data_IF_183696449415
#
_entry.id   IF_183696449415
#
_cell.length_a   1.000
_cell.length_b   1.000
_cell.length_c   1.000
_cell.angle_alpha   90.00
_cell.angle_beta   90.00
_cell.angle_gamma   90.00
#
_symmetry.space_group_name_H-M   'P 1'
#
loop_
_entity.id
_entity.type
_entity.pdbx_description
1 polymer ?
#
# COMPACT_ATOMS: atom_id res chain seq x y z
N UNK A 1 2.65 -5.93 5.25
CA UNK A 1 3.82 -5.22 5.63
C UNK A 1 4.77 -6.83 5.33
N UNK A 2 6.20 -6.49 5.11
CA UNK A 2 6.99 -6.93 4.52
C UNK A 2 7.66 -7.90 6.44
N UNK A 3 7.80 -9.17 5.87
CA UNK A 3 8.08 -9.88 7.11
C UNK A 3 9.64 -10.38 6.81
N UNK A 4 10.48 -10.76 7.99
CA UNK A 4 11.64 -11.79 8.13
C UNK A 4 11.38 -12.91 9.08
N UNK A 5 11.50 -14.13 8.48
CA UNK A 5 11.66 -15.40 9.07
C UNK A 5 12.48 -15.60 10.08
N UNK A 6 12.58 -15.76 11.41
CA UNK A 6 13.45 -15.55 12.54
C UNK A 6 13.00 -17.20 13.48
N UNK A 7 13.64 -18.17 13.25
CA UNK A 7 13.49 -19.11 14.05
C UNK A 7 11.90 -19.62 13.44
N UNK A 8 10.98 -19.45 14.32
CA UNK A 8 9.78 -19.87 14.15
C UNK A 8 8.89 -18.75 14.17
N UNK A 9 8.69 -17.56 13.99
CA UNK A 9 8.25 -16.32 14.03
C UNK A 9 8.72 -15.06 13.23
N UNK A 10 8.21 -14.09 12.35
CA UNK A 10 7.88 -13.44 11.96
C UNK A 10 8.49 -11.83 12.73
N UNK A 11 9.20 -11.66 12.35
CA UNK A 11 9.79 -10.08 12.15
C UNK A 11 9.27 -9.34 11.71
N UNK A 12 8.65 -8.09 11.75
CA UNK A 12 8.22 -7.20 11.00
C UNK A 12 9.80 -6.16 10.23
N UNK A 13 9.24 -6.10 8.91
CA UNK A 13 10.76 -5.25 8.38
C UNK A 13 10.28 -4.20 7.65
N UNK A 14 11.54 -3.09 7.16
CA UNK A 14 10.68 -2.16 6.01
C UNK A 14 12.50 -2.31 5.21
N UNK A 15 12.29 -2.95 4.55
CA UNK A 15 13.60 -3.25 3.40
C UNK A 15 14.40 -3.93 4.76
N UNK A 16 15.69 -3.71 4.81
CA UNK A 16 17.03 -4.07 6.02
C UNK A 16 16.54 -3.82 7.44
N UNK A 17 15.66 -2.82 7.66
CA UNK A 17 15.26 -1.95 9.08
C UNK A 17 14.16 -3.19 9.74
N UNK A 18 14.70 -3.53 11.22
CA UNK A 18 13.43 -4.14 11.91
C UNK A 18 13.19 -3.22 12.33
N UNK A 19 11.72 -3.27 12.23
CA UNK A 19 10.70 -2.41 12.87
C UNK A 19 10.43 -2.64 14.71
N UNK A 20 11.23 -3.13 15.29
CA UNK A 20 10.90 -3.91 16.31
C UNK A 20 9.56 -4.02 16.51
N UNK A 21 8.79 -5.11 15.79
CA UNK A 21 7.78 -5.53 16.13
C UNK A 21 7.41 -6.58 15.20
N UNK A 22 6.60 -7.41 16.56
CA UNK A 22 6.82 -9.67 15.52
C UNK A 22 5.39 -8.87 15.03
N UNK A 23 5.10 -9.90 14.30
CA UNK A 23 3.85 -10.28 13.21
C UNK A 23 2.59 -10.72 14.61
N UNK A 24 2.94 -10.80 15.66
CA UNK A 24 2.10 -11.35 16.32
C UNK A 24 1.19 -10.35 16.95
N UNK A 25 2.27 -8.95 17.38
CA UNK A 25 1.49 -7.94 17.91
C UNK A 25 0.69 -7.13 17.03
N UNK A 26 0.76 -7.27 15.81
CA UNK A 26 -0.11 -7.02 14.56
C UNK A 26 -1.41 -7.96 14.36
N UNK A 27 -1.15 -9.05 14.35
CA UNK A 27 -2.20 -10.04 14.22
C UNK A 27 -3.21 -9.66 15.43
N UNK A 28 -2.55 -9.40 17.32
CA UNK A 28 -3.42 -9.30 17.82
C UNK A 28 -4.26 -7.92 17.80
N UNK A 29 -3.47 -6.76 16.96
CA UNK A 29 -4.52 -5.71 17.05
C UNK A 29 -5.61 -5.92 15.78
N UNK A 30 -5.45 -6.77 14.87
CA UNK A 30 -5.86 -7.08 13.54
C UNK A 30 -7.34 -8.02 14.06
N UNK A 31 -7.43 -8.98 15.07
CA UNK A 31 -8.06 -9.78 15.54
C UNK A 31 -9.07 -9.09 16.58
N UNK A 32 -8.20 -8.37 17.52
CA UNK A 32 -9.65 -7.07 18.75
C UNK A 32 -10.39 -6.25 17.34
N UNK A 33 -9.36 -5.94 16.46
CA UNK A 33 -10.34 -4.76 15.50
C UNK A 33 -12.26 -5.64 14.97
N UNK A 34 -11.59 -6.89 14.62
CA UNK A 34 -12.51 -7.88 13.90
C UNK A 34 -14.06 -8.09 14.38
N UNK A 35 -12.86 -8.11 16.10
CA UNK A 35 -14.20 -8.68 16.96
C UNK A 35 -14.97 -7.28 17.07
N UNK A 36 -14.37 -6.37 17.68
CA UNK A 36 -15.50 -5.22 17.62
C UNK A 36 -15.95 -4.46 16.17
N UNK A 37 -15.67 -4.93 15.46
CA UNK A 37 -16.21 -4.70 14.50
C UNK A 37 -16.47 -5.40 13.47
N UNK A 38 -17.37 -6.63 13.71
CA UNK A 38 -17.41 -8.06 12.80
C UNK A 38 -17.99 -7.97 11.48
N UNK A 39 -18.13 -6.59 11.19
CA UNK A 39 -18.86 -6.17 9.84
C UNK A 39 -17.92 -5.99 8.92
N UNK A 40 -16.85 -5.41 9.41
CA UNK A 40 -15.41 -5.25 8.31
C UNK A 40 -14.36 -6.42 8.17
N UNK A 41 -13.58 -5.81 7.03
CA UNK A 41 -12.61 -7.16 6.44
C UNK A 41 -11.00 -6.54 6.84
N UNK A 42 -10.19 -7.40 7.18
CA UNK A 42 -9.00 -7.02 6.88
C UNK A 42 -8.10 -7.33 5.37
N UNK A 43 -7.87 -6.71 4.62
CA UNK A 43 -6.72 -7.20 3.79
C UNK A 43 -5.59 -7.02 4.09
N UNK A 44 -4.74 -8.40 4.08
CA UNK A 44 -3.37 -8.09 4.88
C UNK A 44 -1.96 -8.72 3.75
N UNK A 45 -1.56 -7.49 3.26
CA UNK A 45 -0.40 -8.22 1.95
C UNK A 45 0.81 -8.95 3.09
N UNK A 46 0.86 -10.22 2.83
CA UNK A 46 2.14 -10.70 3.44
C UNK A 46 3.29 -11.09 2.17
N UNK A 47 4.57 -10.62 2.78
CA UNK A 47 5.51 -11.07 1.46
C UNK A 47 6.68 -11.10 2.38
N UNK A 48 7.74 -12.06 2.10
CA UNK A 48 9.03 -12.45 2.31
C UNK A 48 9.92 -11.41 1.76
N UNK A 49 10.64 -11.00 2.90
CA UNK A 49 11.32 -8.97 2.87
C UNK A 49 12.71 -9.53 1.96
N UNK A 50 13.49 -10.68 3.12
CA UNK A 50 14.47 -10.75 2.99
C UNK A 50 14.65 -12.36 3.35
N UNK A 51 16.08 -12.87 2.59
CA UNK A 51 16.72 -14.46 3.16
C UNK A 51 16.58 -14.42 4.52
N UNK A 52 15.70 -16.08 4.86
CA UNK A 52 15.47 -15.98 6.20
C UNK A 52 16.71 -16.85 7.02
N UNK A 53 16.71 -16.40 8.60
CA UNK A 53 17.70 -16.59 9.49
C UNK A 53 18.29 -18.25 9.02
N UNK A 54 19.33 -18.57 9.28
CA UNK A 54 19.94 -20.19 9.68
C UNK A 54 19.17 -20.47 10.60
N UNK A 55 18.64 -21.75 10.36
CA UNK A 55 17.76 -22.69 11.00
C UNK A 55 16.13 -22.22 11.14
N UNK A 56 15.83 -21.39 10.38
CA UNK A 56 14.16 -21.21 10.62
C UNK A 56 13.16 -22.15 9.50
N UNK A 57 12.07 -21.98 10.20
CA UNK A 57 11.41 -22.91 9.25
C UNK A 57 10.89 -22.17 8.18
N UNK A 58 10.29 -22.60 7.40
CA UNK A 58 9.87 -22.17 5.98
C UNK A 58 8.69 -20.53 6.48
N UNK A 59 8.58 -19.58 5.04
CA UNK A 59 7.45 -18.84 5.64
C UNK A 59 6.33 -19.47 5.43
N UNK A 60 5.96 -20.44 5.02
CA UNK A 60 4.25 -21.26 5.46
C UNK A 60 3.92 -21.83 6.17
N UNK A 61 5.34 -22.56 6.69
CA UNK A 61 4.89 -23.18 8.14
C UNK A 61 5.20 -21.78 9.42
N UNK A 62 5.72 -21.01 9.73
CA UNK A 62 5.35 -19.92 10.52
C UNK A 62 4.36 -19.42 9.98
N UNK A 63 3.69 -19.35 8.84
CA UNK A 63 2.45 -18.46 8.74
C UNK A 63 1.19 -19.39 9.11
N UNK A 64 0.86 -20.48 8.75
CA UNK A 64 0.27 -21.84 9.50
C UNK A 64 0.32 -21.82 10.80
N UNK A 65 1.32 -21.51 11.40
CA UNK A 65 1.07 -21.39 13.09
C UNK A 65 0.57 -19.97 13.33
N UNK A 66 0.26 -18.55 12.93
CA UNK A 66 -0.04 -18.10 13.10
C UNK A 66 -1.88 -18.49 12.94
N UNK A 67 -1.56 -18.70 11.29
CA UNK A 67 -3.19 -18.81 10.91
C UNK A 67 -4.38 -20.03 11.66
N UNK A 68 -3.36 -21.38 11.91
CA UNK A 68 -4.26 -22.58 12.64
C UNK A 68 -4.98 -22.43 13.93
N UNK A 69 -3.88 -21.50 15.15
CA UNK A 69 -4.61 -20.85 16.42
C UNK A 69 -5.62 -20.06 16.32
N UNK A 70 -5.95 -19.36 14.99
CA UNK A 70 -6.60 -18.09 14.80
C UNK A 70 -7.75 -18.39 13.56
N UNK A 71 -8.01 -19.59 13.40
CA UNK A 71 -8.82 -20.19 11.69
C UNK A 71 -10.00 -19.62 11.67
N UNK A 72 -10.70 -19.24 12.62
CA UNK A 72 -12.18 -18.69 12.53
C UNK A 72 -11.60 -16.94 12.05
N UNK A 73 -10.51 -16.61 12.08
CA UNK A 73 -10.47 -15.34 11.64
C UNK A 73 -9.63 -15.15 10.52
N UNK A 74 -9.07 -16.05 9.79
CA UNK A 74 -8.47 -16.01 8.22
C UNK A 74 -9.72 -16.61 7.85
N UNK A 75 -9.90 -15.86 6.20
CA UNK A 75 -10.75 -16.17 5.13
C UNK A 75 -10.10 -17.64 4.50
N UNK A 76 -10.74 -18.45 4.14
CA UNK A 76 -10.17 -19.68 3.84
C UNK A 76 -11.05 -19.57 1.80
N UNK A 77 -9.82 -19.63 0.99
CA UNK A 77 -10.37 -19.58 -0.55
C UNK A 77 -11.31 -20.40 -1.20
N UNK A 78 -10.90 -21.77 -0.58
CA UNK A 78 -11.93 -22.75 -0.82
C UNK A 78 -13.13 -22.64 0.03
N UNK A 79 -13.73 -21.58 0.94
CA UNK A 79 -15.14 -21.30 0.99
C UNK A 79 -15.90 -21.05 -0.27
N UNK A 80 -15.45 -20.27 -1.48
CA UNK A 80 -16.11 -19.49 -2.75
C UNK A 80 -15.80 -20.46 -3.81
N UNK A 81 -16.47 -20.48 -4.75
CA UNK A 81 -16.23 -21.08 -6.12
C UNK A 81 -14.40 -20.35 -6.62
N UNK A 82 -13.90 -21.57 -7.54
CA UNK A 82 -12.51 -21.47 -7.96
C UNK A 82 -12.47 -19.88 -8.73
N UNK A 83 -13.70 -19.73 -9.50
CA UNK A 83 -13.54 -18.41 -9.99
C UNK A 83 -13.95 -17.07 -9.41
N UNK A 84 -13.91 -17.16 -8.06
CA UNK A 84 -14.29 -16.17 -6.99
C UNK A 84 -12.68 -16.02 -5.77
N UNK A 85 -12.26 -16.87 -5.64
CA UNK A 85 -10.98 -17.32 -5.13
C UNK A 85 -10.53 -15.50 -5.03
N UNK A 86 -9.81 -14.95 -6.15
CA UNK A 86 -9.37 -13.98 -6.26
C UNK A 86 -10.41 -12.30 -6.11
N UNK A 87 -11.34 -12.81 -6.10
CA UNK A 87 -12.08 -11.53 -5.69
C UNK A 87 -13.44 -11.73 -5.02
N UNK A 88 -13.65 -12.56 -4.09
CA UNK A 88 -14.51 -12.60 -3.06
C UNK A 88 -15.39 -11.32 -3.10
N UNK A 89 -16.35 -12.05 -2.54
CA UNK A 89 -17.68 -10.39 -2.54
C UNK A 89 -17.14 -10.40 -0.83
N UNK A 90 -17.71 -8.97 -0.38
CA UNK A 90 -17.71 -8.40 0.74
C UNK A 90 -18.63 -9.61 2.17
N UNK A 91 -19.37 -10.33 1.57
CA UNK A 91 -20.25 -11.28 2.41
C UNK A 91 -19.55 -12.30 2.49
N UNK A 92 -18.61 -12.63 2.21
CA UNK A 92 -17.66 -14.18 2.00
C UNK A 92 -16.40 -13.68 3.28
N UNK A 93 -16.04 -12.54 3.29
CA UNK A 93 -15.41 -11.95 3.60
C UNK A 93 -14.94 -10.99 5.18
N UNK A 94 -16.52 -11.17 5.59
CA UNK A 94 -17.02 -10.28 6.62
C UNK A 94 -16.16 -11.13 8.41
N UNK A 95 -15.59 -9.90 9.15
CA UNK A 95 -15.10 -10.71 10.31
C UNK A 95 -13.55 -11.40 10.15
N UNK A 96 -13.12 -11.49 8.73
CA UNK A 96 -12.16 -12.08 8.16
C UNK A 96 -10.75 -11.25 8.30
N UNK A 97 -9.60 -11.88 7.81
CA UNK A 97 -8.56 -11.30 7.74
C UNK A 97 -8.02 -11.98 6.20
N UNK A 98 -8.26 -11.50 5.23
CA UNK A 98 -7.89 -11.72 4.20
C UNK A 98 -6.35 -11.62 3.56
N UNK A 99 -5.90 -12.69 3.66
CA UNK A 99 -4.25 -12.65 3.12
C UNK A 99 -4.32 -12.11 1.31
N UNK A 100 -3.17 -10.95 1.02
CA UNK A 100 -3.30 -10.82 -0.23
C UNK A 100 -1.83 -11.44 -0.55
N UNK A 101 -1.92 -12.63 -0.73
CA UNK A 101 -0.44 -13.60 -1.03
C UNK A 101 0.68 -13.46 -1.84
N UNK A 102 2.05 -12.83 -0.95
CA UNK A 102 2.94 -12.57 -2.00
C UNK A 102 3.72 -12.85 -1.43
N UNK A 103 3.98 -14.76 -1.02
CA UNK A 103 4.95 -15.67 -0.92
C UNK A 103 5.03 -16.64 -1.08
N UNK A 104 6.11 -17.57 -1.47
CA UNK A 104 5.71 -19.26 -2.07
C UNK A 104 4.95 -19.91 -1.08
N UNK A 105 4.27 -20.72 -1.45
CA UNK A 105 3.47 -21.57 -0.57
C UNK A 105 3.45 -23.10 -1.58
N UNK A 106 2.96 -24.21 -0.51
CA UNK A 106 2.19 -25.17 -1.56
C UNK A 106 0.72 -25.27 -1.58
N UNK A 107 0.09 -24.52 -1.08
CA UNK A 107 -1.67 -24.07 -1.40
C UNK A 107 -1.69 -22.95 -1.45
N UNK A 108 -2.82 -22.28 -1.86
CA UNK A 108 -3.48 -20.89 -1.44
C UNK A 108 -3.89 -20.72 -0.61
N UNK A 109 -3.64 -19.84 0.10
CA UNK A 109 -3.94 -18.92 1.47
C UNK A 109 -4.96 -17.79 1.61
N UNK A 110 -4.94 -17.08 0.60
CA UNK A 110 -5.62 -15.98 0.42
C UNK A 110 -5.70 -15.72 -1.19
N UNK A 111 -5.92 -14.15 -1.33
CA UNK A 111 -5.80 -13.59 -2.95
C UNK A 111 -4.57 -13.65 -3.73
N UNK A 112 -4.33 -13.93 -4.82
CA UNK A 112 -2.73 -13.81 -5.47
C UNK A 112 -2.55 -12.34 -5.63
N UNK A 113 -1.35 -12.20 -4.82
CA UNK A 113 -0.80 -11.00 -4.97
C UNK A 113 -0.31 -10.14 -6.03
N UNK A 114 -0.16 -11.43 -7.07
CA UNK A 114 0.71 -10.80 -8.32
C UNK A 114 -0.48 -11.24 -9.56
N UNK A 115 -2.04 -11.55 -9.26
CA UNK A 115 -2.97 -11.45 -9.87
C UNK A 115 -3.70 -10.19 -9.72
N UNK A 116 -3.26 -9.05 -9.23
CA UNK A 116 -4.11 -7.61 -9.09
C UNK A 116 -3.55 -6.58 -9.97
N UNK A 117 -4.37 -6.38 -10.38
CA UNK A 117 -3.53 -4.61 -11.59
C UNK A 117 -2.84 -3.93 -10.26
N UNK A 118 -1.68 -3.59 -10.06
CA UNK A 118 -0.92 -2.64 -9.45
C UNK A 118 -0.40 -1.77 -9.82
N UNK A 119 0.01 -0.39 -9.26
CA UNK A 119 1.18 -0.13 -9.73
C UNK A 119 1.88 1.09 -8.22
N UNK A 120 2.85 0.39 -8.79
CA UNK A 120 4.12 0.25 -7.37
C UNK A 120 5.01 0.64 -8.15
N UNK A 121 5.32 2.06 -8.49
CA UNK A 121 6.45 2.96 -9.03
C UNK A 121 6.88 3.85 -7.57
N UNK A 122 7.76 2.90 -6.89
CA UNK A 122 7.90 3.47 -5.25
C UNK A 122 9.26 4.08 -5.59
N UNK A 123 10.25 3.78 -6.61
CA UNK A 123 11.75 4.52 -6.54
C UNK A 123 11.48 5.78 -7.28
N UNK A 124 11.60 6.99 -6.78
CA UNK A 124 11.53 8.58 -7.01
C UNK A 124 12.81 8.93 -7.57
N UNK A 125 13.18 9.44 -8.48
CA UNK A 125 14.30 10.34 -8.71
C UNK A 125 14.15 11.55 -7.86
N UNK A 126 14.95 12.38 -8.46
CA UNK A 126 15.20 14.11 -7.84
C UNK A 126 13.77 15.06 -9.01
N UNK A 127 14.05 16.11 -8.32
CA UNK A 127 13.22 16.56 -9.06
C UNK A 127 12.05 16.96 -8.89
N UNK A 128 11.11 17.55 -9.77
CA UNK A 128 9.76 17.81 -10.05
C UNK A 128 9.22 16.74 -10.88
N UNK A 129 9.90 16.90 -12.09
CA UNK A 129 9.50 15.85 -13.27
C UNK A 129 9.28 14.27 -12.91
N UNK A 130 10.33 14.01 -12.09
CA UNK A 130 9.85 12.37 -11.28
C UNK A 130 8.99 12.35 -10.37
N UNK A 131 8.75 13.49 -8.99
CA UNK A 131 7.35 13.46 -8.57
C UNK A 131 6.35 13.38 -9.30
N UNK A 132 6.19 14.33 -10.58
CA UNK A 132 5.03 14.48 -11.16
C UNK A 132 4.99 12.97 -11.99
N UNK A 133 6.08 12.49 -12.35
CA UNK A 133 5.48 11.24 -13.12
C UNK A 133 5.40 10.27 -11.93
N UNK A 134 5.41 9.99 -10.67
CA UNK A 134 4.58 9.30 -9.87
C UNK A 134 3.59 9.82 -10.07
N UNK A 135 3.23 11.02 -9.49
CA UNK A 135 1.24 11.38 -9.67
C UNK A 135 0.81 10.86 -10.77
N UNK A 136 1.65 11.22 -12.25
CA UNK A 136 0.99 10.81 -13.07
C UNK A 136 0.28 8.83 -13.31
N UNK A 137 1.30 8.36 -12.78
CA UNK A 137 1.26 7.32 -12.56
C UNK A 137 -0.11 6.51 -11.43
N UNK A 138 0.15 7.91 -10.39
CA UNK A 138 -1.86 6.79 -9.63
C UNK A 138 -2.53 7.41 -10.47
N UNK A 139 -2.71 8.86 -11.22
CA UNK A 139 -3.72 9.83 -11.53
C UNK A 139 -4.19 8.97 -12.80
N UNK A 140 -3.30 8.07 -13.44
CA UNK A 140 -3.66 7.07 -14.66
C UNK A 140 -4.37 5.94 -14.13
N UNK A 141 -3.53 5.12 -13.24
CA UNK A 141 -4.43 4.00 -12.30
C UNK A 141 -5.91 4.14 -11.62
N UNK A 142 -5.91 5.44 -11.14
CA UNK A 142 -7.13 5.44 -10.93
C UNK A 142 -8.43 5.75 -11.46
N UNK A 143 -8.09 6.21 -12.61
CA UNK A 143 -8.90 6.66 -14.10
C UNK A 143 -9.13 4.80 -14.45
N UNK A 144 -8.16 3.88 -14.31
CA UNK A 144 -8.34 3.05 -15.19
C UNK A 144 -8.84 1.94 -14.10
N UNK A 145 -8.57 2.21 -12.78
CA UNK A 145 -9.66 1.57 -11.60
C UNK A 145 -11.19 1.59 -11.93
N UNK A 146 -11.56 3.31 -12.41
CA UNK A 146 -13.13 3.62 -12.48
C UNK A 146 -13.83 3.53 -13.32
N UNK A 147 -12.99 2.93 -15.21
CA UNK A 147 -13.23 2.48 -15.97
C UNK A 147 -13.63 1.93 -15.80
N UNK A 148 -12.88 0.63 -15.71
CA UNK A 148 -12.87 -0.65 -15.54
C UNK A 148 -13.30 -1.66 -14.42
N UNK A 149 -13.86 -0.88 -13.77
CA UNK A 149 -14.42 -1.39 -12.23
C UNK A 149 -15.38 -2.42 -12.16
N UNK A 150 -16.06 -2.70 -13.77
CA UNK A 150 -16.62 -4.20 -13.63
C UNK A 150 -15.66 -5.31 -14.11
N UNK A 151 -14.35 -5.63 -14.46
CA UNK A 151 -13.64 -6.27 -15.20
C UNK A 151 -13.51 -7.75 -14.10
N UNK A 152 -13.52 -7.54 -12.71
CA UNK A 152 -14.09 -8.57 -11.81
C UNK A 152 -12.03 -8.62 -11.61
N UNK A 153 -11.41 -7.35 -11.68
CA UNK A 153 -9.79 -7.46 -11.19
C UNK A 153 -9.63 -6.36 -10.04
N UNK A 154 -8.91 -6.56 -9.15
CA UNK A 154 -8.81 -5.97 -7.84
C UNK A 154 -7.43 -4.89 -8.61
N UNK A 155 -7.80 -3.87 -8.03
CA UNK A 155 -6.90 -2.30 -8.49
C UNK A 155 -6.11 -1.79 -6.99
N UNK A 156 -4.92 -1.93 -7.70
CA UNK A 156 -3.98 -1.64 -6.04
C UNK A 156 -3.14 -0.29 -6.49
N UNK A 157 -3.13 0.74 -5.82
CA UNK A 157 -2.30 1.95 -6.16
C UNK A 157 -1.78 2.01 -5.40
N UNK A 158 -0.32 2.44 -5.51
CA UNK A 158 1.00 3.07 -4.25
C UNK A 158 1.25 4.16 -4.52
N UNK A 159 0.22 5.15 -3.40
CA UNK A 159 0.98 6.11 -3.88
C UNK A 159 2.22 6.59 -2.58
N UNK A 160 2.63 5.99 -1.79
CA UNK A 160 3.87 5.74 -1.55
C UNK A 160 5.14 5.50 -2.22
N UNK A 161 5.96 5.97 -1.71
CA UNK A 161 7.57 6.40 -2.96
C UNK A 161 7.83 6.98 -2.00
N UNK A 162 9.82 6.82 -2.19
CA UNK A 162 11.04 7.04 -1.56
C UNK A 162 12.52 7.39 -2.79
N UNK A 163 12.76 7.77 -2.75
CA UNK A 163 14.38 8.32 -3.19
C UNK A 163 15.13 7.06 -2.93
N UNK A 164 15.00 5.85 -2.56
CA UNK A 164 15.67 4.49 -2.45
C UNK A 164 16.73 5.13 -1.13
N UNK A 165 18.14 4.41 -1.47
CA UNK A 165 18.92 4.52 -0.73
C UNK A 165 19.56 6.04 -0.97
N UNK A 166 19.27 6.91 -2.09
CA UNK A 166 19.93 8.20 -2.42
C UNK A 166 18.20 9.42 -1.93
N UNK A 167 17.52 9.05 -1.08
CA UNK A 167 16.23 10.22 -0.12
C UNK A 167 17.20 11.16 0.45
N UNK A 168 17.92 10.81 0.39
CA UNK A 168 18.76 11.83 1.81
C UNK A 168 19.99 12.79 0.74
N UNK A 169 19.85 12.40 -0.37
CA UNK A 169 20.90 13.20 -1.40
C UNK A 169 20.05 14.09 -1.99
N UNK A 170 18.68 13.81 -2.15
CA UNK A 170 17.72 13.76 -3.23
C UNK A 170 16.36 14.66 -2.39
N UNK A 171 16.11 14.61 -0.91
CA UNK A 171 15.19 15.11 -0.44
C UNK A 171 13.81 14.84 -0.87
N UNK A 172 13.51 13.48 -1.51
CA UNK A 172 12.62 12.07 -1.17
C UNK A 172 12.27 11.64 -0.55
N UNK A 173 11.68 12.09 0.62
CA UNK A 173 11.62 11.09 1.48
C UNK A 173 9.98 10.76 1.47
N UNK A 174 9.46 9.36 2.40
CA UNK A 174 8.15 9.03 2.13
C UNK A 174 7.14 10.14 2.93
N UNK A 175 7.24 10.98 3.19
CA UNK A 175 6.28 11.98 3.92
C UNK A 175 6.50 12.86 2.94
N UNK A 176 7.66 13.60 2.26
CA UNK A 176 7.92 14.68 1.64
C UNK A 176 6.82 13.93 -0.19
N UNK A 177 6.63 13.03 -0.33
CA UNK A 177 6.33 11.96 -1.26
C UNK A 177 4.77 12.29 -1.17
N UNK A 178 4.26 11.90 0.11
CA UNK A 178 2.85 12.20 0.53
C UNK A 178 1.96 13.40 0.75
N UNK A 179 3.14 14.19 0.90
CA UNK A 179 2.53 15.65 1.25
C UNK A 179 2.88 16.64 0.63
N UNK A 180 3.92 16.83 0.36
CA UNK A 180 5.00 18.13 -0.49
C UNK A 180 5.36 18.95 0.06
N UNK A 181 5.52 18.71 1.46
CA UNK A 181 5.69 19.98 2.13
C UNK A 181 7.32 20.04 2.48
N UNK A 182 7.84 21.24 3.25
CA UNK A 182 9.25 21.64 3.35
C UNK A 182 9.58 20.86 4.22
N UNK A 183 8.91 20.33 5.11
CA UNK A 183 9.15 19.28 6.06
C UNK A 183 8.10 18.43 6.67
N UNK A 184 8.24 17.25 7.91
CA UNK A 184 7.47 16.55 8.49
C UNK A 184 6.42 16.48 9.05
N UNK A 185 6.54 18.10 9.75
CA UNK A 185 5.70 18.54 10.33
C UNK A 185 4.02 18.72 10.07
N UNK A 186 2.91 18.46 10.75
CA UNK A 186 1.17 18.91 9.75
C UNK A 186 1.56 19.79 9.39
N UNK A 187 1.78 20.83 10.12
CA UNK A 187 1.60 22.21 9.79
C UNK A 187 2.30 22.93 8.99
N UNK A 188 3.59 22.47 8.60
CA UNK A 188 4.30 22.91 7.08
C UNK A 188 3.61 23.07 6.30
N UNK A 189 4.98 24.36 5.76
CA UNK A 189 3.98 24.80 4.62
C UNK A 189 4.45 23.96 3.08
N UNK A 190 3.52 24.05 1.90
CA UNK A 190 3.65 23.42 0.87
C UNK A 190 5.44 23.86 0.16
N UNK A 191 6.52 22.88 -0.39
CA UNK A 191 7.32 23.30 -0.57
C UNK A 191 7.45 23.97 -2.08
N UNK A 192 8.32 24.98 -2.25
CA UNK A 192 8.25 25.82 -3.44
C UNK A 192 9.32 24.77 -4.31
N UNK A 193 8.92 24.64 -6.13
CA UNK A 193 9.71 24.06 -6.99
C UNK A 193 9.79 25.92 -7.93
N UNK A 194 9.49 26.84 -7.60
CA UNK A 194 9.98 27.63 -8.85
C UNK A 194 8.64 28.89 -8.60
N UNK A 195 9.36 30.00 -8.77
CA UNK A 195 8.35 31.59 -8.67
C UNK A 195 8.01 32.09 -9.83
N UNK A 196 8.51 31.72 -10.74
CA UNK A 196 8.06 32.01 -12.33
C UNK A 196 6.63 31.17 -12.77
N UNK A 197 5.78 31.36 -13.40
CA UNK A 197 4.94 31.26 -14.16
C UNK A 197 5.52 30.01 -15.07
N UNK A 198 4.85 28.74 -14.88
CA UNK A 198 5.16 27.41 -16.36
C UNK A 198 3.94 26.96 -15.97
N UNK A 199 3.86 26.12 -17.58
CA UNK A 199 2.89 25.22 -18.03
C UNK A 199 3.24 23.92 -17.47
N UNK A 200 4.43 23.43 -16.57
CA UNK A 200 5.06 22.03 -16.45
C UNK A 200 3.83 21.74 -15.25
N UNK A 201 4.00 20.51 -14.69
CA UNK A 201 3.24 20.02 -13.66
C UNK A 201 1.82 20.62 -13.40
N UNK A 202 0.70 20.29 -14.50
CA UNK A 202 -0.42 21.45 -14.44
C UNK A 202 -0.87 20.98 -13.44
N UNK A 203 -1.15 19.61 -12.62
CA UNK A 203 -1.90 19.23 -11.41
C UNK A 203 -1.30 19.61 -9.87
N UNK A 204 0.04 20.30 -10.35
CA UNK A 204 0.18 21.03 -8.95
C UNK A 204 -0.18 22.55 -8.48
N UNK A 205 -0.25 22.33 -7.29
CA UNK A 205 -0.83 23.46 -6.82
C UNK A 205 -0.06 24.80 -6.98
N UNK A 206 -0.46 25.88 -7.32
CA UNK A 206 -0.21 27.29 -7.60
C UNK A 206 -0.39 28.41 -6.72
N UNK A 207 -0.42 29.72 -6.30
CA UNK A 207 -0.61 30.54 -5.93
C UNK A 207 -1.07 31.67 -6.40
N UNK A 208 -1.56 33.09 -6.17
CA UNK A 208 -1.95 33.62 -6.96
C UNK A 208 -0.92 34.35 -7.99
N UNK A 209 0.35 34.31 -7.34
CA UNK A 209 1.47 35.16 -8.39
C UNK A 209 1.99 33.47 -9.59
N UNK A 210 1.41 33.22 -9.25
CA UNK A 210 1.28 31.78 -10.34
C UNK A 210 2.74 30.90 -10.30
N UNK A 211 3.41 30.84 -8.90
CA UNK A 211 4.44 30.13 -8.40
C UNK A 211 4.13 28.92 -7.89
N UNK A 212 5.02 27.11 -8.46
CA UNK A 212 4.25 26.34 -8.39
C UNK A 212 5.34 25.90 -6.99
N UNK A 213 4.08 24.95 -6.61
CA UNK A 213 4.57 23.97 -5.33
C UNK A 213 4.14 22.46 -5.53
N UNK A 214 5.14 21.67 -5.02
CA UNK A 214 4.47 20.05 -4.71
C UNK A 214 3.89 19.74 -4.31
N UNK A 215 2.71 19.06 -4.81
CA UNK A 215 1.22 18.79 -4.42
C UNK A 215 0.93 17.83 -3.79
N UNK A 216 2.11 17.30 -3.43
CA UNK A 216 1.99 15.16 -2.58
C UNK A 216 0.91 14.61 -2.60
N UNK A 217 1.17 13.13 -3.07
CA UNK A 217 0.77 12.14 -3.58
C UNK A 217 -0.88 12.12 -2.91
N UNK A 218 -1.22 12.34 -1.30
CA UNK A 218 -1.91 12.21 -0.49
C UNK A 218 -3.17 13.37 -0.67
N UNK A 219 -2.62 14.46 -1.16
CA UNK A 219 -3.11 15.66 -1.19
C UNK A 219 -4.06 16.13 -2.41
N UNK A 220 -3.12 15.56 -3.49
CA UNK A 220 -3.36 15.73 -4.97
C UNK A 220 -4.54 14.16 -5.34
N UNK A 221 -4.35 13.33 -4.84
CA UNK A 221 -5.11 12.53 -4.96
C UNK A 221 -6.97 12.16 -3.79
N UNK A 222 -6.31 12.95 -2.61
CA UNK A 222 -7.50 13.39 -2.31
C UNK A 222 -8.41 14.31 -2.81
N UNK A 223 -8.01 15.43 -3.73
CA UNK A 223 -8.54 16.42 -4.05
C UNK A 223 -9.55 15.64 -5.64
N UNK A 224 -8.69 14.83 -6.59
CA UNK A 224 -8.75 14.11 -7.15
C UNK A 224 -10.37 13.68 -7.04
N UNK A 225 -10.24 12.87 -5.93
CA UNK A 225 -11.63 11.80 -5.53
C UNK A 225 -12.53 12.81 -4.77
N UNK A 226 -12.70 13.46 -4.24
CA UNK A 226 -13.29 15.25 -4.18
C UNK A 226 -14.34 15.63 -4.86
N UNK A 227 -13.28 15.89 -6.21
CA UNK A 227 -13.71 16.29 -7.67
C UNK A 227 -15.07 15.42 -7.95
N UNK A 228 -15.36 14.17 -7.07
CA UNK A 228 -16.55 13.18 -7.66
C UNK A 228 -16.49 12.64 -8.67
N UNK A 229 -15.40 13.25 -9.65
CA UNK A 229 -15.44 12.34 -10.64
C UNK A 229 -14.67 10.70 -10.78
N UNK A 230 -14.04 10.42 -9.66
CA UNK A 230 -13.77 8.89 -9.39
C UNK A 230 -14.61 8.21 -8.46
N UNK A 231 -15.58 7.18 -9.23
CA UNK A 231 -16.69 6.49 -7.91
C UNK A 231 -15.77 5.26 -7.91
N UNK A 232 -14.87 4.82 -8.34
CA UNK A 232 -14.05 3.65 -8.05
C UNK A 232 -12.39 3.72 -8.22
N UNK A 233 -11.87 3.60 -6.80
CA UNK A 233 -10.38 3.96 -6.91
C UNK A 233 -9.73 2.57 -6.60
N UNK A 234 -10.66 1.67 -6.88
CA UNK A 234 -9.61 0.45 -6.19
C UNK A 234 -9.07 0.94 -5.01
N UNK A 235 -7.98 0.10 -4.28
CA UNK A 235 -7.98 0.35 -3.25
C UNK A 235 -6.46 0.93 -3.47
N UNK A 236 -6.07 2.23 -2.51
CA UNK A 236 -5.32 2.95 -2.05
C UNK A 236 -4.19 2.44 -0.59
N UNK A 237 -3.07 2.42 -1.28
CA UNK A 237 -1.60 2.09 -0.01
C UNK A 237 -0.90 3.72 -0.48
N UNK A 238 -1.09 4.19 1.12
CA UNK A 238 -0.07 5.64 1.18
C UNK A 238 0.60 5.27 2.47
N UNK A 239 1.74 6.54 2.44
CA UNK A 239 2.69 6.63 3.60
C UNK A 239 1.82 8.06 3.78
N UNK A 240 2.54 8.58 4.95
CA UNK A 240 2.29 10.24 5.72
C UNK A 240 3.54 10.69 6.02
#
# INVERSE_FOLDING_TARGET
>A
RLVKCGKDSFSMYHGIVNQKVVFEDVLKEALKFLKDYPTETILMRLKEETTPESGSLSFEEIFLKYKNVNASYFWDPNSVPTIDRNNPTLGDIRGKIVILQNFTSSKLYGIDYDGLNIQDKFEIGSGPDEIYEKWNAIKTHLQNANTNYNNGKIYLNHFSGTGGAAAFLNNVYPWFVASGKENRNTDSSPKLIQTNFTNAWSDFPRDRNGQVYYGGMNTLGTELLLQGRIRHSGIIAADF
#
